data_IF_349160274353
#
_entry.id   IF_349160274353
#
_cell.length_a   1.000
_cell.length_b   1.000
_cell.length_c   1.000
_cell.angle_alpha   90.00
_cell.angle_beta   90.00
_cell.angle_gamma   90.00
#
_symmetry.space_group_name_H-M   'P 1'
#
loop_
_entity.id
_entity.type
_entity.pdbx_description
1 polymer ?
#
# COMPACT_ATOMS: atom_id res chain seq x y z
N UNK A 1 39.90 16.72 49.20
CA UNK A 1 39.66 16.95 47.45
C UNK A 1 38.33 17.48 47.16
N UNK A 2 38.12 18.28 47.55
CA UNK A 2 36.94 19.34 46.53
C UNK A 2 37.39 20.21 45.23
N UNK A 3 36.49 19.59 44.27
CA UNK A 3 36.82 20.36 42.97
C UNK A 3 36.11 21.63 43.50
N UNK A 4 36.51 22.88 42.14
CA UNK A 4 35.41 24.10 42.78
C UNK A 4 34.49 23.86 41.39
N UNK A 5 32.91 24.36 41.99
CA UNK A 5 31.95 24.21 40.99
C UNK A 5 32.07 25.55 40.37
N UNK A 6 32.32 25.64 39.06
CA UNK A 6 32.01 26.98 38.46
C UNK A 6 30.47 27.38 38.23
N UNK A 7 30.31 29.11 38.45
CA UNK A 7 29.35 29.35 38.76
C UNK A 7 29.25 29.50 36.78
N UNK A 8 27.36 28.04 36.63
CA UNK A 8 26.89 28.45 36.05
C UNK A 8 26.54 29.53 35.36
N UNK A 9 27.22 30.01 34.30
CA UNK A 9 26.56 31.28 33.27
C UNK A 9 25.13 31.18 33.12
N UNK A 10 24.65 32.73 33.05
CA UNK A 10 23.31 32.84 32.44
C UNK A 10 23.33 32.27 31.33
N UNK A 11 23.91 32.15 30.12
CA UNK A 11 24.07 31.44 28.89
C UNK A 11 23.55 30.08 28.82
N UNK A 12 24.39 29.90 29.72
CA UNK A 12 24.17 28.61 30.36
C UNK A 12 22.88 27.70 30.32
N UNK A 13 22.30 28.71 31.10
CA UNK A 13 20.76 27.87 31.71
C UNK A 13 20.37 28.71 31.28
N UNK A 14 20.13 29.37 30.12
CA UNK A 14 19.27 29.87 28.86
C UNK A 14 19.54 29.03 27.44
N UNK A 15 20.41 28.27 27.48
CA UNK A 15 20.49 27.24 26.68
C UNK A 15 19.90 26.01 27.04
N UNK A 16 20.30 25.79 28.70
CA UNK A 16 19.53 24.61 28.95
C UNK A 16 17.94 24.64 28.54
N UNK A 17 17.50 25.63 28.65
CA UNK A 17 15.77 25.97 28.74
C UNK A 17 15.43 26.03 27.05
N UNK A 18 16.23 26.29 26.18
CA UNK A 18 16.24 26.04 24.53
C UNK A 18 15.87 24.86 24.39
N UNK A 19 17.11 24.16 24.64
CA UNK A 19 17.56 22.58 24.42
C UNK A 19 16.65 21.86 24.82
N UNK A 20 15.83 22.05 26.51
CA UNK A 20 14.98 21.48 27.06
C UNK A 20 13.60 22.23 25.86
N UNK A 21 13.20 23.23 25.84
CA UNK A 21 12.25 23.45 24.85
C UNK A 21 11.80 22.95 23.54
N UNK A 22 13.14 22.50 22.94
CA UNK A 22 13.13 22.08 21.21
C UNK A 22 12.54 20.64 21.97
N UNK A 23 13.69 20.01 22.91
CA UNK A 23 13.35 18.68 22.81
C UNK A 23 11.59 17.94 22.61
N UNK A 24 11.00 19.01 24.04
CA UNK A 24 9.28 19.02 24.20
C UNK A 24 8.39 19.42 23.01
N UNK A 25 8.91 20.34 22.15
CA UNK A 25 8.82 20.44 20.82
C UNK A 25 8.46 19.60 20.14
N UNK A 26 9.38 18.83 20.24
CA UNK A 26 10.11 17.58 19.17
C UNK A 26 8.87 16.48 19.71
N UNK A 27 8.80 16.05 21.05
CA UNK A 27 8.02 15.23 21.57
C UNK A 27 6.65 14.99 21.33
N UNK A 28 5.75 16.63 21.08
CA UNK A 28 4.87 16.96 21.07
C UNK A 28 4.27 16.93 19.88
N UNK A 29 5.23 17.40 19.12
CA UNK A 29 4.66 17.30 17.72
C UNK A 29 4.77 15.98 17.01
N UNK A 30 5.83 15.03 17.18
CA UNK A 30 5.96 13.36 17.02
C UNK A 30 4.72 12.69 17.81
N UNK A 31 4.24 12.93 18.74
CA UNK A 31 3.01 12.62 19.68
C UNK A 31 1.52 13.39 18.36
N UNK A 32 1.82 14.01 18.49
CA UNK A 32 0.44 14.48 17.63
C UNK A 32 0.10 14.15 16.28
N UNK A 33 0.92 14.28 15.53
CA UNK A 33 1.58 13.48 13.89
C UNK A 33 1.01 11.80 14.09
N UNK A 34 1.86 10.80 15.49
CA UNK A 34 1.34 10.04 15.55
C UNK A 34 -0.57 9.45 15.76
N UNK A 35 -0.51 10.71 16.31
CA UNK A 35 -2.14 10.90 16.80
C UNK A 35 -3.20 10.85 15.43
N UNK A 36 -2.45 11.87 14.75
CA UNK A 36 -3.27 11.64 13.34
C UNK A 36 -3.35 10.50 12.48
N UNK A 37 -1.85 9.82 12.67
CA UNK A 37 -1.79 8.43 11.73
C UNK A 37 -3.01 7.57 12.31
N UNK A 38 -2.85 7.45 13.85
CA UNK A 38 -3.62 6.59 13.84
C UNK A 38 -5.09 6.15 14.21
N UNK A 39 -5.71 7.89 13.74
CA UNK A 39 -6.81 7.72 13.09
C UNK A 39 -7.04 8.09 11.41
N UNK A 40 -6.08 7.74 10.54
CA UNK A 40 -6.19 7.27 9.01
C UNK A 40 -5.98 5.95 9.11
N UNK A 41 -6.98 4.94 8.87
CA UNK A 41 -7.48 3.62 8.19
C UNK A 41 -5.80 3.62 7.17
N UNK A 42 -4.86 2.55 7.58
CA UNK A 42 -3.54 2.32 6.42
C UNK A 42 -4.19 1.49 5.34
N UNK A 43 -5.48 0.41 5.70
CA UNK A 43 -5.76 -0.50 5.01
C UNK A 43 -5.88 -0.09 3.40
N UNK A 44 -6.67 0.77 2.91
CA UNK A 44 -6.95 0.84 1.53
C UNK A 44 -5.12 1.17 1.33
N UNK A 45 -4.43 2.14 1.61
CA UNK A 45 -2.94 1.92 0.86
C UNK A 45 -2.49 0.53 0.66
N UNK A 46 -2.26 0.03 1.80
CA UNK A 46 -1.70 -0.83 2.01
C UNK A 46 -2.49 -2.55 1.14
N UNK A 47 -3.66 -2.49 1.01
CA UNK A 47 -4.45 -3.32 0.28
C UNK A 47 -3.67 -3.16 -1.33
N UNK A 48 -4.10 -2.08 -1.65
CA UNK A 48 -3.62 -1.28 -3.67
C UNK A 48 -2.13 -1.71 -3.35
N UNK A 49 -1.34 -1.31 -2.44
CA UNK A 49 0.11 -1.72 -2.69
C UNK A 49 0.66 -2.97 -2.39
N UNK A 50 -0.27 -4.33 -1.82
CA UNK A 50 -0.11 -5.05 -1.95
C UNK A 50 -0.70 -5.59 -3.25
N UNK A 51 -1.90 -5.16 -3.80
CA UNK A 51 -2.24 -5.54 -5.17
C UNK A 51 -0.84 -5.56 -6.71
N UNK A 52 -0.48 -3.77 -6.42
CA UNK A 52 0.28 -3.67 -7.21
C UNK A 52 1.55 -4.41 -7.42
N UNK A 53 2.15 -4.92 -6.05
CA UNK A 53 3.20 -5.88 -6.00
C UNK A 53 2.93 -7.25 -6.74
N UNK A 54 1.93 -8.17 -6.69
CA UNK A 54 1.29 -9.05 -6.78
C UNK A 54 1.17 -9.19 -8.71
N UNK A 55 0.39 -7.72 -8.99
CA UNK A 55 0.69 -7.56 -10.64
C UNK A 55 2.07 -7.55 -11.55
N UNK A 56 3.22 -6.49 -10.34
CA UNK A 56 4.94 -6.64 -10.59
C UNK A 56 5.43 -7.62 -11.13
N UNK A 57 4.96 -9.12 -9.86
CA UNK A 57 5.79 -10.19 -9.62
C UNK A 57 5.30 -10.90 -11.39
N UNK A 58 4.09 -10.79 -11.40
CA UNK A 58 3.24 -11.35 -12.42
C UNK A 58 4.33 -10.81 -14.13
N UNK A 59 4.52 -9.31 -13.98
CA UNK A 59 5.17 -8.95 -14.88
C UNK A 59 6.22 -9.30 -15.42
N UNK A 60 7.24 -9.19 -14.02
CA UNK A 60 8.82 -10.16 -13.76
C UNK A 60 8.96 -11.38 -14.59
N UNK A 61 7.79 -12.15 -13.84
CA UNK A 61 7.91 -13.58 -14.35
C UNK A 61 7.70 -13.60 -15.58
N UNK A 62 6.78 -12.71 -16.72
CA UNK A 62 6.58 -13.20 -17.98
C UNK A 62 8.22 -12.66 -18.77
N UNK A 63 8.45 -11.36 -18.02
CA UNK A 63 10.31 -11.07 -18.56
C UNK A 63 10.78 -12.17 -18.34
N UNK A 64 11.08 -12.86 -17.59
CA UNK A 64 11.69 -13.67 -17.15
C UNK A 64 11.66 -15.27 -17.92
N UNK A 65 10.45 -15.25 -18.84
CA UNK A 65 10.04 -16.34 -19.16
C UNK A 65 9.80 -17.44 -18.68
N UNK A 66 9.39 -17.08 -17.34
CA UNK A 66 8.11 -17.91 -16.20
C UNK A 66 7.34 -17.62 -16.31
N UNK A 67 6.72 -18.43 -16.96
CA UNK A 67 5.22 -19.03 -17.33
C UNK A 67 4.77 -20.01 -16.61
N UNK A 68 5.08 -20.30 -14.99
CA UNK A 68 4.48 -21.70 -14.48
C UNK A 68 3.04 -21.72 -13.96
N UNK A 69 2.38 -22.66 -14.74
CA UNK A 69 0.81 -22.66 -14.52
C UNK A 69 1.03 -22.29 -12.83
N UNK A 70 1.90 -22.73 -11.69
CA UNK A 70 1.46 -23.05 -10.84
C UNK A 70 1.93 -21.33 -9.49
N UNK A 71 3.16 -21.28 -10.47
CA UNK A 71 3.58 -19.42 -9.92
C UNK A 71 2.35 -18.09 -10.37
N UNK A 72 1.76 -18.49 -11.72
CA UNK A 72 0.56 -17.86 -12.33
C UNK A 72 -0.70 -18.12 -11.28
N UNK A 73 -0.83 -19.32 -10.61
CA UNK A 73 -1.83 -19.43 -10.50
C UNK A 73 -1.76 -18.73 -8.44
N UNK A 74 -0.79 -19.05 -8.49
CA UNK A 74 -0.67 -18.71 -6.54
C UNK A 74 -1.04 -17.22 -6.78
N UNK A 75 -0.57 -16.11 -7.62
CA UNK A 75 -0.51 -14.81 -7.60
C UNK A 75 -1.88 -14.44 -8.29
N UNK A 76 -2.40 -15.02 -9.63
CA UNK A 76 -3.63 -14.66 -9.68
C UNK A 76 -4.89 -14.92 -8.29
N UNK A 77 -5.08 -15.68 -7.56
CA UNK A 77 -5.34 -16.34 -6.51
C UNK A 77 -5.61 -14.84 -5.62
N UNK A 78 -4.13 -14.87 -5.40
CA UNK A 78 -3.36 -13.54 -4.09
C UNK A 78 -4.49 -12.50 -4.72
N UNK A 79 -4.47 -12.10 -5.55
CA UNK A 79 -4.87 -10.68 -6.52
C UNK A 79 -6.76 -11.19 -6.37
N UNK A 80 -7.03 -12.36 -6.62
CA UNK A 80 -8.83 -12.55 -6.16
C UNK A 80 -9.33 -12.21 -4.81
N UNK A 81 -8.59 -12.53 -3.90
CA UNK A 81 -8.76 -12.67 -2.57
C UNK A 81 -8.93 -10.74 -1.96
N UNK A 82 -7.88 -10.00 -2.57
CA UNK A 82 -7.48 -8.91 -2.50
C UNK A 82 -8.45 -8.38 -3.00
N UNK A 83 -8.91 -8.77 -4.32
CA UNK A 83 -9.69 -7.93 -4.91
C UNK A 83 -11.22 -8.35 -4.37
N UNK A 84 -11.91 -9.18 -3.59
CA UNK A 84 -12.67 -8.86 -2.58
C UNK A 84 -13.27 -8.08 -1.15
N UNK A 85 -12.10 -7.53 -0.76
CA UNK A 85 -11.51 -6.83 -0.20
C UNK A 85 -11.42 -4.76 -0.04
N UNK A 86 -11.99 -4.93 -1.92
CA UNK A 86 -11.75 -3.61 -1.76
C UNK A 86 -13.31 -2.36 -1.59
N UNK A 87 -14.33 -2.80 -1.22
CA UNK A 87 -15.38 -2.99 -0.87
C UNK A 87 -15.07 -2.36 0.99
N UNK A 88 -14.97 -3.41 1.34
CA UNK A 88 -13.94 -3.23 2.40
C UNK A 88 -13.10 -1.97 3.26
N UNK A 89 -12.15 -2.15 1.72
CA UNK A 89 -11.06 -0.66 2.16
C UNK A 89 -11.30 0.55 2.17
N UNK A 90 -12.35 0.65 0.62
CA UNK A 90 -13.37 1.67 0.49
C UNK A 90 -14.42 2.03 0.94
N UNK A 91 -14.86 2.12 2.38
CA UNK A 91 -16.16 2.31 2.66
C UNK A 91 -16.57 3.30 2.30
N UNK A 92 -15.98 4.66 1.83
CA UNK A 92 -16.57 5.74 1.24
C UNK A 92 -17.49 5.53 -0.46
N UNK A 93 -16.51 4.54 -1.12
CA UNK A 93 -16.99 3.95 -2.72
C UNK A 93 -17.67 3.19 -2.51
N UNK A 94 -17.96 2.38 -1.17
CA UNK A 94 -18.77 0.93 -1.42
C UNK A 94 -19.80 0.81 -2.00
N UNK A 95 -20.78 1.95 -1.85
CA UNK A 95 -21.98 2.52 -2.74
C UNK A 95 -21.93 2.91 -4.06
N UNK A 96 -20.70 3.44 -4.32
CA UNK A 96 -20.57 3.76 -6.20
C UNK A 96 -20.54 2.71 -6.82
N UNK A 97 -21.70 2.77 -7.64
CA UNK A 97 -22.06 1.79 -8.74
C UNK A 97 -20.72 1.51 -9.68
N UNK A 98 -19.85 3.25 -10.15
CA UNK A 98 -19.08 2.51 -11.07
C UNK A 98 -17.82 1.69 -10.21
N UNK A 99 -17.95 2.12 -9.03
CA UNK A 99 -16.34 1.41 -8.06
C UNK A 99 -16.87 0.09 -8.36
N UNK A 100 -18.33 -0.11 -7.73
CA UNK A 100 -18.42 -1.73 -7.72
C UNK A 100 -18.37 -2.81 -9.22
N UNK A 101 -18.68 -1.88 -10.38
CA UNK A 101 -18.45 -2.30 -11.38
C UNK A 101 -17.19 -2.23 -11.91
N UNK A 102 -16.02 -1.60 -11.64
CA UNK A 102 -14.29 -1.90 -11.84
C UNK A 102 -14.13 -2.67 -10.79
N UNK A 103 -14.02 -3.29 -9.44
CA UNK A 103 -14.20 -4.33 -8.63
C UNK A 103 -15.03 -5.31 -9.07
N UNK A 104 -15.98 -5.78 -9.24
CA UNK A 104 -16.74 -6.72 -10.37
C UNK A 104 -16.15 -6.91 -11.42
N UNK A 105 -15.45 -6.14 -12.22
CA UNK A 105 -14.86 -6.54 -13.43
C UNK A 105 -13.72 -7.08 -13.45
N UNK A 106 -12.54 -6.47 -12.05
CA UNK A 106 -11.35 -7.12 -12.44
C UNK A 106 -11.88 -8.43 -11.39
N UNK A 107 -12.55 -9.08 -10.25
CA UNK A 107 -12.66 -9.76 -9.89
C UNK A 107 -12.96 -10.77 -11.31
N UNK A 108 -14.20 -10.27 -12.29
CA UNK A 108 -14.73 -11.25 -12.95
C UNK A 108 -13.15 -12.38 -14.04
N UNK A 109 -12.47 -10.83 -14.30
CA UNK A 109 -10.89 -10.83 -15.13
C UNK A 109 -10.44 -12.36 -14.27
N UNK A 110 -9.87 -11.83 -13.16
CA UNK A 110 -9.56 -13.13 -11.67
C UNK A 110 -9.94 -14.73 -12.37
N UNK A 111 -10.81 -14.34 -11.87
CA UNK A 111 -11.54 -15.60 -11.90
C UNK A 111 -11.46 -16.45 -13.00
N UNK A 112 -12.05 -15.74 -14.41
CA UNK A 112 -11.46 -16.25 -15.54
C UNK A 112 -10.42 -17.01 -15.33
N UNK A 113 -9.35 -16.28 -15.03
CA UNK A 113 -7.96 -16.61 -15.28
C UNK A 113 -7.77 -17.99 -14.65
N UNK A 114 -8.34 -17.79 -13.09
CA UNK A 114 -8.29 -19.70 -12.52
C UNK A 114 -9.01 -20.24 -13.05
N UNK A 115 -9.88 -20.41 -13.58
CA UNK A 115 -10.68 -21.42 -14.96
C UNK A 115 -9.49 -22.45 -15.52
N UNK A 116 -8.81 -21.10 -16.94
CA UNK A 116 -7.85 -20.92 -17.69
C UNK A 116 -6.89 -20.32 -17.72
N UNK A 117 -6.22 -21.90 -16.66
CA UNK A 117 -4.54 -21.77 -16.34
C UNK A 117 -4.06 -21.03 -17.32
N UNK A 118 -3.08 -19.98 -17.66
CA UNK A 118 -2.60 -20.05 -18.78
C UNK A 118 -1.20 -20.77 -19.49
N UNK A 119 -1.20 -21.46 -20.36
CA UNK A 119 -0.52 -22.64 -20.42
C UNK A 119 0.61 -21.99 -21.57
N UNK A 120 0.81 -20.57 -21.16
CA UNK A 120 1.80 -20.67 -21.96
C UNK A 120 1.98 -18.50 -21.68
N UNK A 121 3.31 -18.31 -22.28
CA UNK A 121 3.92 -16.84 -21.73
C UNK A 121 3.21 -15.93 -22.70
N UNK A 122 2.36 -15.98 -23.93
CA UNK A 122 1.47 -15.28 -24.33
C UNK A 122 0.37 -15.37 -24.12
N UNK A 123 -0.51 -16.14 -23.41
CA UNK A 123 -1.49 -16.50 -22.48
C UNK A 123 -1.18 -15.18 -21.36
N UNK A 124 -0.04 -15.60 -20.26
CA UNK A 124 0.44 -14.69 -19.13
C UNK A 124 0.13 -13.18 -19.53
N UNK A 125 0.87 -12.87 -20.42
CA UNK A 125 1.24 -11.27 -20.77
C UNK A 125 0.15 -10.48 -21.41
N UNK A 126 -1.13 -11.43 -22.24
CA UNK A 126 -2.22 -10.99 -22.27
C UNK A 126 -3.13 -10.44 -21.10
N UNK A 127 -2.89 -11.75 -20.03
CA UNK A 127 -4.01 -11.24 -18.74
C UNK A 127 -3.10 -10.38 -17.72
N UNK A 128 -1.58 -10.44 -17.90
CA UNK A 128 -1.38 -9.38 -16.99
C UNK A 128 -1.79 -8.21 -17.77
N UNK A 129 -1.24 -7.56 -19.15
CA UNK A 129 -2.39 -6.63 -19.85
C UNK A 129 -3.69 -6.33 -19.27
N UNK A 130 -4.77 -7.06 -19.32
CA UNK A 130 -6.38 -7.01 -18.79
C UNK A 130 -6.40 -6.70 -17.25
N UNK A 131 -5.36 -7.31 -16.40
CA UNK A 131 -5.58 -6.82 -15.23
C UNK A 131 -4.69 -5.11 -14.99
N UNK A 132 -4.15 -4.96 -15.68
CA UNK A 132 -3.27 -3.48 -15.45
C UNK A 132 -4.22 -2.50 -15.96
N UNK A 133 -4.64 -2.77 -17.54
CA UNK A 133 -5.59 -2.13 -17.73
C UNK A 133 -6.94 -1.58 -17.29
N UNK A 134 -7.62 -2.64 -15.99
CA UNK A 134 -8.57 -2.80 -15.23
C UNK A 134 -8.22 -2.21 -14.34
N UNK A 135 -7.14 -2.35 -13.66
CA UNK A 135 -6.33 -1.41 -12.43
C UNK A 135 -6.83 0.34 -13.24
N UNK A 136 -6.07 0.68 -14.11
CA UNK A 136 -5.95 1.85 -14.74
C UNK A 136 -7.37 2.18 -15.02
N UNK A 137 -8.68 1.83 -15.47
CA UNK A 137 -9.91 2.11 -15.58
C UNK A 137 -10.77 2.57 -14.31
N UNK A 138 -9.90 1.26 -12.77
CA UNK A 138 -10.60 1.80 -11.88
C UNK A 138 -9.93 3.41 -11.24
N UNK A 139 -8.38 3.41 -11.33
CA UNK A 139 -7.53 5.02 -10.77
C UNK A 139 -8.20 5.59 -11.49
N UNK A 140 -8.33 5.72 -13.13
CA UNK A 140 -9.22 7.10 -13.79
C UNK A 140 -9.60 7.83 -12.98
N UNK A 141 -11.15 6.85 -12.73
CA UNK A 141 -12.36 7.32 -12.21
C UNK A 141 -12.42 7.96 -10.13
N UNK A 142 -11.09 7.31 -9.51
CA UNK A 142 -11.16 7.10 -7.86
C UNK A 142 -9.90 7.64 -7.33
N UNK A 143 -9.24 8.18 -8.02
CA UNK A 143 -7.68 8.46 -7.68
C UNK A 143 -7.24 10.00 -8.21
#
# INVERSE_FOLDING_TARGET
MASPHAPASSASRYLLVLLAGVLIGLVATVMSMRALQARQDPFPRALMQVMDKQLALLQRSHAQNRCSAAELQARVRTLRLLGSDLETAFPALSDDRRFQQHAGALRATLDAAQDTAPGTCAALARLTHRIDDGCDACHRDFR
#
